data_IF_868562582819
#
_entry.id   IF_868562582819
#
_cell.length_a   1.000
_cell.length_b   1.000
_cell.length_c   1.000
_cell.angle_alpha   90.00
_cell.angle_beta   90.00
_cell.angle_gamma   90.00
#
_symmetry.space_group_name_H-M   'P 1'
#
loop_
_entity.id
_entity.type
_entity.pdbx_description
1 polymer ?
#
# COMPACT_ATOMS: atom_id res chain seq x y z
N UNK A 1 -9.36 -15.52 -8.75
CA UNK A 1 -8.80 -14.51 -8.94
C UNK A 1 -8.15 -14.46 -7.19
N UNK A 2 -7.05 -13.09 -6.84
CA UNK A 2 -6.54 -13.56 -5.52
C UNK A 2 -7.53 -13.38 -4.79
N UNK A 3 -8.75 -12.46 -4.47
CA UNK A 3 -9.55 -11.96 -3.56
C UNK A 3 -10.31 -13.19 -3.02
N UNK A 4 -10.45 -14.13 -4.14
CA UNK A 4 -11.58 -15.45 -3.80
C UNK A 4 -10.24 -16.61 -3.41
N UNK A 5 -8.74 -16.31 -3.08
CA UNK A 5 -8.19 -17.65 -2.89
C UNK A 5 -8.22 -16.83 -1.27
N UNK A 6 -8.37 -15.86 -1.04
CA UNK A 6 -8.21 -15.31 0.32
C UNK A 6 -9.21 -16.15 1.28
N UNK A 7 -10.10 -17.00 1.03
CA UNK A 7 -11.35 -17.02 1.12
C UNK A 7 -12.62 -16.62 2.17
N UNK A 8 -12.25 -14.90 1.94
CA UNK A 8 -13.03 -14.28 2.76
C UNK A 8 -14.16 -13.99 1.74
N UNK A 9 -15.57 -14.44 2.24
CA UNK A 9 -16.96 -13.94 1.57
C UNK A 9 -17.24 -12.60 1.90
N UNK A 10 -17.14 -12.07 0.52
CA UNK A 10 -17.16 -10.45 0.00
C UNK A 10 -18.01 -10.35 -0.96
N UNK A 11 -18.68 -9.09 -0.80
CA UNK A 11 -19.53 -8.69 -2.09
C UNK A 11 -18.66 -8.29 -3.18
N UNK A 12 -18.69 -8.56 -4.50
CA UNK A 12 -18.38 -9.05 -5.73
C UNK A 12 -18.47 -7.72 -6.39
N UNK A 13 -19.98 -7.09 -6.52
CA UNK A 13 -20.45 -5.96 -6.77
C UNK A 13 -19.69 -4.49 -6.44
N UNK A 14 -19.24 -4.82 -4.98
CA UNK A 14 -18.38 -4.03 -4.19
C UNK A 14 -16.88 -3.38 -4.41
N UNK A 15 -16.19 -4.71 -4.69
CA UNK A 15 -14.68 -4.99 -5.07
C UNK A 15 -14.52 -5.99 -5.74
N UNK A 16 -13.98 -5.98 -6.51
CA UNK A 16 -13.52 -6.61 -8.12
C UNK A 16 -12.11 -6.31 -8.47
N UNK A 17 -11.75 -6.80 -9.16
CA UNK A 17 -10.66 -6.27 -10.12
C UNK A 17 -10.86 -5.34 -10.99
N UNK A 18 -12.02 -5.25 -11.90
CA UNK A 18 -11.98 -3.60 -12.29
C UNK A 18 -12.04 -2.58 -11.29
N UNK A 19 -12.93 -3.26 -10.56
CA UNK A 19 -12.88 -1.40 -9.41
C UNK A 19 -11.51 -1.31 -9.26
N UNK A 20 -10.90 -2.31 -8.31
CA UNK A 20 -9.69 -2.13 -7.83
C UNK A 20 -8.21 -1.50 -8.64
N UNK A 21 -8.50 -1.20 -9.91
CA UNK A 21 -7.74 -1.15 -11.25
C UNK A 21 -8.05 0.01 -11.55
N UNK A 22 -9.62 0.76 -11.62
CA UNK A 22 -10.06 2.22 -11.20
C UNK A 22 -9.81 3.19 -10.71
N UNK A 23 -9.47 2.29 -8.94
CA UNK A 23 -9.25 2.80 -7.87
C UNK A 23 -7.90 3.41 -7.54
N UNK A 24 -6.71 2.44 -8.50
CA UNK A 24 -5.36 2.37 -8.47
C UNK A 24 -5.18 4.02 -8.99
N UNK A 25 -5.66 3.92 -10.64
CA UNK A 25 -5.97 5.35 -11.56
C UNK A 25 -6.11 6.49 -10.89
N UNK A 26 -7.21 6.42 -9.99
CA UNK A 26 -7.84 7.49 -9.69
C UNK A 26 -7.32 8.26 -8.12
N UNK A 27 -6.37 7.03 -7.29
CA UNK A 27 -5.84 7.44 -6.15
C UNK A 27 -4.28 6.98 -5.85
N UNK A 28 -3.91 7.24 -7.41
CA UNK A 28 -2.53 6.89 -7.68
C UNK A 28 -1.86 5.78 -6.77
N UNK A 29 -2.44 4.76 -6.02
CA UNK A 29 -2.09 3.73 -5.24
C UNK A 29 -2.07 2.39 -5.68
N UNK A 30 -0.56 1.86 -5.31
CA UNK A 30 -0.87 0.59 -6.63
C UNK A 30 -1.63 -0.27 -5.51
N UNK A 31 -2.26 -1.33 -6.76
CA UNK A 31 -3.31 -1.77 -6.07
C UNK A 31 -3.40 -2.88 -5.51
N UNK A 32 -1.65 -3.26 -5.26
CA UNK A 32 -1.92 -4.25 -4.14
C UNK A 32 -1.82 -3.57 -2.87
N UNK A 33 -1.59 -2.56 -2.62
CA UNK A 33 -1.50 -1.77 -1.49
C UNK A 33 -3.05 -1.30 -1.04
N UNK A 34 -4.02 -1.23 -2.31
CA UNK A 34 -5.11 -1.27 -2.34
C UNK A 34 -6.22 -2.31 -1.20
N UNK A 35 -5.60 -3.48 -2.14
CA UNK A 35 -6.21 -4.88 -1.84
C UNK A 35 -5.80 -4.95 -0.35
N UNK A 36 -4.29 -4.99 0.39
CA UNK A 36 -3.97 -4.76 1.38
C UNK A 36 -4.69 -4.11 2.29
N UNK A 37 -4.96 -3.25 1.96
CA UNK A 37 -5.75 -1.79 2.93
C UNK A 37 -7.04 -2.54 3.08
N UNK A 38 -7.80 -2.71 2.34
CA UNK A 38 -9.23 -2.63 2.57
C UNK A 38 -9.45 -4.45 2.98
N UNK A 39 -8.65 -5.54 2.77
CA UNK A 39 -8.30 -6.84 3.75
C UNK A 39 -8.03 -6.57 4.89
N UNK A 40 -7.49 -6.12 5.33
CA UNK A 40 -6.85 -5.33 6.73
C UNK A 40 -7.97 -4.07 7.91
N UNK A 41 -8.36 -3.58 6.74
CA UNK A 41 -9.39 -3.04 7.49
C UNK A 41 -10.52 -3.09 8.08
N UNK A 42 -11.25 -4.13 6.97
CA UNK A 42 -12.22 -4.70 6.76
C UNK A 42 -12.62 -5.75 6.58
N UNK A 43 -11.92 -6.57 6.15
CA UNK A 43 -12.12 -7.78 5.69
C UNK A 43 -12.54 -7.56 4.06
N UNK A 44 -12.90 -6.60 3.67
CA UNK A 44 -13.30 -6.55 2.39
C UNK A 44 -14.60 -5.89 2.18
N UNK A 45 -15.28 -5.30 2.72
CA UNK A 45 -16.06 -4.33 3.81
C UNK A 45 -17.11 -5.47 4.39
N UNK A 46 -16.77 -6.89 5.10
CA UNK A 46 -17.37 -7.43 5.53
C UNK A 46 -17.75 -7.01 6.79
N UNK A 47 -16.48 -6.55 8.06
CA UNK A 47 -16.31 -6.47 8.90
C UNK A 47 -16.56 -5.11 9.96
N UNK A 48 -16.97 -4.69 11.04
CA UNK A 48 -16.90 -3.74 11.85
C UNK A 48 -18.03 -2.34 11.19
N UNK A 49 -17.73 -1.15 11.09
CA UNK A 49 -18.62 -0.17 10.41
C UNK A 49 -18.72 0.14 8.88
N UNK A 50 -17.83 -0.86 8.33
CA UNK A 50 -17.58 -1.23 6.59
C UNK A 50 -19.12 -2.05 6.26
N UNK A 51 -19.97 -2.56 7.26
CA UNK A 51 -20.50 -3.58 7.03
C UNK A 51 -22.06 -2.98 7.04
N UNK A 52 -22.17 -1.28 7.40
CA UNK A 52 -23.12 -0.53 7.61
C UNK A 52 -23.60 0.33 5.78
N UNK A 53 -24.81 0.38 5.80
CA UNK A 53 -25.38 1.20 4.59
C UNK A 53 -24.74 2.56 4.25
N UNK A 54 -23.91 2.50 2.89
CA UNK A 54 -22.96 3.78 2.51
C UNK A 54 -21.78 4.04 3.63
N UNK A 55 -21.27 2.61 4.51
CA UNK A 55 -19.90 2.83 4.72
C UNK A 55 -18.74 2.43 3.62
N UNK A 56 -17.44 2.71 3.86
CA UNK A 56 -16.35 2.54 3.04
C UNK A 56 -15.58 1.12 3.97
N UNK A 57 -15.36 0.33 2.93
CA UNK A 57 -14.39 -0.79 3.43
C UNK A 57 -13.06 -0.12 3.48
N UNK A 58 -12.73 1.16 3.76
CA UNK A 58 -11.19 1.42 3.86
C UNK A 58 -10.93 2.08 5.14
N UNK A 59 -12.23 2.40 6.35
CA UNK A 59 -12.02 2.94 7.01
C UNK A 59 -12.17 4.36 7.28
N UNK A 60 -11.93 4.95 6.05
CA UNK A 60 -11.74 6.70 5.83
C UNK A 60 -13.30 7.22 6.60
N UNK A 61 -12.56 8.19 7.54
CA UNK A 61 -13.84 9.46 8.10
C UNK A 61 -14.88 8.57 9.36
N UNK A 62 -14.34 7.17 9.34
CA UNK A 62 -15.10 6.04 10.43
C UNK A 62 -14.64 6.27 11.57
N UNK A 63 -15.58 6.85 12.44
CA UNK A 63 -15.28 7.08 13.91
C UNK A 63 -16.06 6.49 14.65
N UNK A 64 -15.67 5.89 16.16
CA UNK A 64 -16.18 5.13 16.78
C UNK A 64 -17.15 5.90 17.23
N UNK A 65 -17.02 6.96 17.51
CA UNK A 65 -17.95 8.28 18.20
C UNK A 65 -18.79 8.99 17.23
N UNK A 66 -18.63 8.74 16.14
CA UNK A 66 -19.69 8.87 15.33
C UNK A 66 -19.52 8.41 13.54
N UNK A 67 -20.14 7.23 13.43
CA UNK A 67 -20.40 6.37 12.35
C UNK A 67 -21.27 6.91 10.98
N UNK A 68 -22.16 8.52 11.29
CA UNK A 68 -22.51 8.85 10.63
C UNK A 68 -21.59 9.57 9.13
N UNK A 69 -20.26 9.81 9.75
CA UNK A 69 -19.16 10.48 8.72
C UNK A 69 -18.74 9.49 7.88
N UNK A 70 -19.15 8.25 8.08
CA UNK A 70 -18.30 7.13 7.32
C UNK A 70 -19.65 6.59 5.91
N UNK A 71 -21.10 7.35 5.92
CA UNK A 71 -21.74 7.19 5.06
C UNK A 71 -21.65 8.25 4.03
N UNK A 72 -20.31 9.29 4.30
CA UNK A 72 -20.63 10.00 3.22
C UNK A 72 -19.54 9.98 1.92
N UNK A 73 -19.13 8.88 2.23
CA UNK A 73 -17.78 8.23 1.42
C UNK A 73 -17.98 7.29 0.90
N UNK A 74 -18.51 7.13 -0.21
CA UNK A 74 -18.49 5.46 -0.89
C UNK A 74 -16.98 4.91 -1.24
N UNK A 75 -16.92 3.99 -1.29
CA UNK A 75 -15.93 3.22 -1.44
C UNK A 75 -14.50 4.08 -2.16
N UNK A 76 -15.04 4.18 -3.32
CA UNK A 76 -14.09 5.20 -4.16
C UNK A 76 -13.46 6.55 -3.86
N UNK A 77 -14.62 7.37 -3.36
CA UNK A 77 -14.03 8.62 -2.86
C UNK A 77 -13.50 8.52 -1.50
N UNK A 78 -13.41 7.20 -1.25
CA UNK A 78 -12.88 7.03 0.64
C UNK A 78 -11.17 6.47 -0.07
N UNK A 79 -11.20 5.84 -0.81
CA UNK A 79 -9.55 5.35 -1.27
C UNK A 79 -8.97 6.64 -1.53
N UNK A 80 -9.95 7.23 -2.35
CA UNK A 80 -9.16 8.74 -2.85
C UNK A 80 -8.39 9.49 -2.26
N UNK A 81 -9.24 10.20 -1.20
CA UNK A 81 -9.38 10.53 0.39
C UNK A 81 -8.61 9.90 1.44
N UNK A 82 -8.42 8.70 1.64
CA UNK A 82 -7.03 8.26 2.38
C UNK A 82 -5.48 8.37 1.65
N UNK A 83 -6.27 8.16 0.04
CA UNK A 83 -4.27 8.24 -0.33
C UNK A 83 -4.04 9.79 -0.08
N UNK A 84 -4.67 10.66 -0.46
CA UNK A 84 -4.30 12.29 -0.55
C UNK A 84 -3.78 12.80 0.87
N UNK A 85 -4.97 12.29 1.82
CA UNK A 85 -4.58 12.97 3.17
C UNK A 85 -3.49 12.00 4.39
N UNK A 86 -4.25 10.64 4.10
CA UNK A 86 -3.28 9.76 4.97
C UNK A 86 -2.16 9.16 4.57
N UNK A 87 -2.47 9.32 3.46
CA UNK A 87 -0.85 8.61 2.41
C UNK A 87 0.60 9.68 2.16
N UNK A 88 -0.36 10.74 1.32
CA UNK A 88 0.32 11.90 0.53
C UNK A 88 0.68 12.78 1.72
N UNK A 89 -0.41 13.37 2.02
CA UNK A 89 -0.34 14.72 3.25
C UNK A 89 0.85 14.10 4.35
N UNK A 90 0.29 13.04 4.85
CA UNK A 90 1.04 12.70 5.95
C UNK A 90 1.93 12.15 6.14
N UNK A 91 2.75 12.04 4.59
CA UNK A 91 4.34 11.08 4.46
C UNK A 91 4.12 9.90 4.61
N UNK A 92 3.31 9.19 4.57
CA UNK A 92 3.50 7.39 5.26
C UNK A 92 2.94 6.98 3.61
N UNK A 93 4.34 7.32 3.44
CA UNK A 93 5.38 6.70 1.81
C UNK A 93 5.39 5.57 1.49
N UNK A 94 5.58 4.39 2.58
CA UNK A 94 5.48 2.94 3.13
C UNK A 94 4.71 2.04 3.79
N UNK A 95 4.33 0.85 4.26
CA UNK A 95 3.90 0.41 5.24
C UNK A 95 4.65 0.47 6.15
N UNK A 96 6.21 0.34 5.77
CA UNK A 96 7.57 0.57 6.62
C UNK A 96 7.61 2.24 7.78
N UNK A 97 7.17 2.72 6.54
CA UNK A 97 7.75 4.18 7.25
C UNK A 97 6.17 4.38 8.35
N UNK A 98 5.19 3.99 8.13
CA UNK A 98 3.78 3.50 9.08
C UNK A 98 4.24 3.01 10.22
N UNK A 99 4.76 1.61 10.24
CA UNK A 99 5.27 1.13 11.19
C UNK A 99 6.12 1.92 12.81
N UNK A 100 7.24 2.27 11.32
CA UNK A 100 7.94 2.88 12.41
C UNK A 100 7.87 4.44 12.68
N UNK A 101 6.70 5.48 12.19
CA UNK A 101 5.65 6.38 12.97
C UNK A 101 4.31 5.90 13.83
N UNK A 102 4.22 4.54 13.80
CA UNK A 102 3.35 4.30 15.15
C UNK A 102 4.11 4.30 16.17
N UNK A 103 5.31 3.17 16.13
CA UNK A 103 6.75 3.44 17.10
C UNK A 103 6.90 4.16 17.83
N UNK A 104 7.05 5.46 16.81
CA UNK A 104 8.05 6.97 17.40
C UNK A 104 6.28 7.75 18.16
N UNK A 105 5.26 7.99 17.55
CA UNK A 105 4.02 7.83 18.29
C UNK A 105 3.98 7.68 19.66
N UNK A 106 3.95 5.89 19.72
CA UNK A 106 3.61 5.26 20.78
C UNK A 106 4.57 5.94 21.91
N UNK A 107 5.88 6.23 21.56
CA UNK A 107 6.98 7.16 22.35
C UNK A 107 6.91 8.40 22.39
N UNK A 108 6.18 8.75 22.00
CA UNK A 108 5.74 10.49 22.12
C UNK A 108 6.87 11.36 21.56
N UNK A 109 7.64 10.53 20.34
CA UNK A 109 8.63 11.29 19.57
C UNK A 109 8.67 11.99 18.09
N UNK A 110 6.87 10.99 17.59
CA UNK A 110 6.76 11.62 16.62
C UNK A 110 6.66 13.01 16.39
N UNK A 111 7.61 14.10 15.50
CA UNK A 111 7.42 14.79 15.24
C UNK A 111 6.64 15.41 14.30
N UNK A 112 4.95 15.64 14.16
CA UNK A 112 4.00 15.76 13.25
C UNK A 112 4.37 16.74 12.08
N UNK A 113 4.85 17.76 12.56
CA UNK A 113 5.23 18.78 11.66
C UNK A 113 6.52 18.40 10.06
N UNK A 114 7.40 17.61 10.69
CA UNK A 114 8.25 16.99 9.97
C UNK A 114 7.96 15.56 9.30
N UNK A 115 7.43 15.14 10.10
CA UNK A 115 6.91 13.67 9.71
C UNK A 115 5.65 13.44 8.84
N UNK A 116 4.20 14.32 9.28
CA UNK A 116 3.03 14.14 9.17
C UNK A 116 2.43 13.04 10.06
N UNK A 117 1.27 12.79 10.06
CA UNK A 117 0.55 12.06 11.09
C UNK A 117 0.23 10.61 10.94
N UNK A 118 0.39 9.99 11.71
CA UNK A 118 0.10 7.95 11.91
C UNK A 118 -1.12 7.79 11.10
N UNK A 119 -1.04 7.11 9.87
CA UNK A 119 -2.25 6.50 10.27
C UNK A 119 -3.13 5.34 10.83
N UNK A 120 -2.14 4.48 11.37
CA UNK A 120 -2.83 3.86 12.26
C UNK A 120 -1.53 4.31 13.32
N UNK A 121 -1.71 3.80 14.52
CA UNK A 121 -1.12 3.64 16.16
C UNK A 121 -1.21 2.15 16.37
N UNK A 122 -1.23 1.35 15.52
CA UNK A 122 -0.65 -0.34 15.86
C UNK A 122 0.87 -0.30 16.07
N UNK A 123 1.49 -0.71 16.93
CA UNK A 123 2.71 -1.00 16.98
C UNK A 123 3.17 -2.73 16.67
N UNK A 124 1.94 -3.58 16.67
CA UNK A 124 2.06 -5.03 16.19
C UNK A 124 2.27 -5.35 15.06
N UNK A 125 3.42 -4.08 14.25
CA UNK A 125 3.86 -4.77 12.92
C UNK A 125 2.46 -4.58 12.09
N UNK A 126 1.45 -3.87 11.82
CA UNK A 126 0.51 -3.73 11.37
C UNK A 126 0.82 -3.36 9.34
N UNK A 127 1.76 -2.96 9.51
CA UNK A 127 2.46 -2.40 7.78
C UNK A 127 3.10 -3.69 7.62
N UNK A 128 3.48 -4.29 8.24
CA UNK A 128 4.30 -5.80 7.85
C UNK A 128 3.60 -6.76 7.72
N UNK A 129 2.11 -6.61 8.18
CA UNK A 129 1.13 -7.76 7.57
C UNK A 129 0.46 -7.45 6.67
N UNK A 130 0.53 -5.85 5.85
CA UNK A 130 -0.35 -5.56 4.97
C UNK A 130 1.11 -5.64 3.61
N UNK A 131 1.84 -5.22 3.87
CA UNK A 131 2.88 -5.72 3.14
C UNK A 131 3.45 -6.90 2.83
N UNK A 132 2.62 -8.42 3.79
CA UNK A 132 2.71 -8.96 3.27
C UNK A 132 1.94 -10.03 2.38
N UNK A 133 0.32 -9.25 2.26
CA UNK A 133 -0.88 -9.22 1.62
C UNK A 133 -0.49 -8.52 0.05
N UNK A 134 0.45 -7.91 0.24
CA UNK A 134 0.89 -7.30 -1.19
C UNK A 134 1.96 -8.02 -1.67
N UNK A 135 3.01 -8.95 -1.12
CA UNK A 135 3.99 -9.87 -1.77
C UNK A 135 3.13 -11.32 -2.20
N UNK A 136 1.92 -11.54 -1.14
CA UNK A 136 1.16 -12.48 -1.27
C UNK A 136 -0.01 -12.64 -2.93
N UNK A 137 -0.25 -11.50 -2.90
CA UNK A 137 -1.04 -10.98 -4.32
C UNK A 137 0.11 -10.82 -5.63
N UNK A 138 1.48 -10.06 -5.29
CA UNK A 138 2.22 -10.51 -6.56
C UNK A 138 2.46 -11.98 -7.05
N UNK A 139 2.96 -12.31 -5.86
CA UNK A 139 3.15 -14.01 -5.76
C UNK A 139 1.99 -15.24 -6.45
N UNK A 140 0.20 -14.95 -6.20
CA UNK A 140 -0.58 -15.40 -7.30
C UNK A 140 -0.43 -14.40 -8.35
N UNK A 141 -0.34 -13.55 -8.79
CA UNK A 141 -0.50 -12.92 -10.03
C UNK A 141 0.66 -13.58 -11.09
N UNK A 142 1.85 -13.72 -10.50
CA UNK A 142 3.28 -14.62 -11.21
C UNK A 142 2.81 -15.99 -11.67
N UNK A 143 1.84 -16.39 -9.99
CA UNK A 143 1.65 -17.90 -10.81
C UNK A 143 0.33 -18.14 -11.29
N UNK A 144 -0.46 -17.05 -11.74
CA UNK A 144 -1.66 -17.04 -12.41
C UNK A 144 -1.88 -16.73 -13.92
N UNK A 145 -0.88 -16.30 -14.78
CA UNK A 145 -0.26 -15.93 -15.21
C UNK A 145 0.27 -14.97 -15.79
N UNK A 146 1.14 -14.45 -14.85
CA UNK A 146 1.96 -13.32 -14.73
C UNK A 146 1.84 -11.80 -14.77
N UNK A 147 2.75 -11.18 -15.38
CA UNK A 147 2.60 -9.85 -15.44
C UNK A 147 3.08 -10.04 -17.06
N UNK A 148 2.51 -9.45 -18.28
CA UNK A 148 3.00 -10.10 -19.84
C UNK A 148 4.12 -9.34 -19.78
N UNK A 149 4.77 -10.01 -20.48
CA UNK A 149 6.07 -9.90 -21.09
C UNK A 149 6.13 -8.55 -21.66
N UNK A 150 7.38 -7.67 -21.05
CA UNK A 150 7.05 -6.45 -21.68
C UNK A 150 6.99 -6.06 -23.26
N UNK A 151 6.80 -5.50 -23.96
CA UNK A 151 6.18 -5.36 -25.83
C UNK A 151 7.52 -5.32 -26.05
N UNK A 152 7.95 -5.95 -27.49
CA UNK A 152 9.09 -6.34 -27.92
C UNK A 152 9.90 -4.77 -28.20
N UNK A 153 9.05 -3.85 -28.50
CA UNK A 153 8.66 -2.80 -29.21
C UNK A 153 9.09 -1.71 -28.75
N UNK A 154 9.41 -1.39 -27.37
CA UNK A 154 9.77 -0.43 -26.66
C UNK A 154 11.44 -0.40 -26.71
N UNK A 155 11.93 0.71 -27.34
CA UNK A 155 13.50 1.21 -26.99
C UNK A 155 13.65 1.15 -25.37
N UNK A 156 14.02 -0.26 -25.17
CA UNK A 156 14.30 -1.20 -23.94
C UNK A 156 15.91 -0.21 -23.87
N UNK A 157 16.02 1.07 -23.11
CA UNK A 157 16.91 1.32 -22.46
C UNK A 157 17.65 -0.21 -21.60
N UNK A 158 18.33 -1.02 -22.43
CA UNK A 158 19.03 -2.08 -21.51
C UNK A 158 19.78 -1.31 -20.27
N UNK A 159 19.42 -1.52 -18.92
CA UNK A 159 20.27 -1.26 -18.08
C UNK A 159 21.56 -1.39 -18.50
N UNK A 160 22.28 -1.25 -18.78
CA UNK A 160 24.04 -1.89 -18.70
C UNK A 160 24.36 -2.15 -17.28
N UNK A 161 23.71 -2.15 -16.43
CA UNK A 161 24.56 -2.81 -14.99
C UNK A 161 24.18 -4.10 -15.04
N UNK A 162 25.68 -4.87 -15.39
CA UNK A 162 25.19 -6.43 -15.17
C UNK A 162 25.59 -6.14 -13.74
N UNK A 163 24.43 -6.81 -13.13
CA UNK A 163 24.89 -7.67 -11.53
C UNK A 163 24.37 -8.78 -11.14
N UNK A 164 25.71 -9.24 -10.63
CA UNK A 164 25.54 -10.66 -10.52
C UNK A 164 24.05 -11.28 -9.77
N UNK A 165 23.16 -12.34 -9.57
CA UNK A 165 22.62 -12.64 -9.02
C UNK A 165 22.51 -12.40 -7.16
N UNK A 166 21.95 -12.24 -6.66
CA UNK A 166 22.28 -11.65 -5.30
C UNK A 166 23.52 -10.99 -4.71
N UNK A 167 23.87 -9.97 -5.80
CA UNK A 167 24.55 -8.77 -5.49
C UNK A 167 23.92 -7.72 -5.27
N UNK A 168 24.92 -6.84 -4.29
CA UNK A 168 24.16 -5.69 -3.96
C UNK A 168 24.80 -4.44 -4.48
N UNK A 169 24.39 -4.14 -5.66
CA UNK A 169 25.28 -2.88 -6.15
C UNK A 169 24.99 -1.46 -5.78
N UNK A 170 26.09 -0.63 -5.39
CA UNK A 170 25.99 0.50 -4.80
C UNK A 170 26.28 1.64 -6.19
N UNK A 171 26.72 1.26 -7.57
CA UNK A 171 26.49 1.77 -8.58
C UNK A 171 25.43 2.16 -9.27
N UNK A 172 24.17 3.58 -9.25
CA UNK A 172 23.35 3.84 -10.21
C UNK A 172 23.63 3.68 -11.82
N UNK A 173 22.97 3.01 -12.22
CA UNK A 173 23.14 2.71 -13.78
C UNK A 173 23.23 4.49 -14.79
N UNK A 174 24.14 4.50 -15.45
CA UNK A 174 24.22 5.76 -16.25
C UNK A 174 22.89 6.16 -16.55
N UNK A 175 22.87 7.20 -16.70
CA UNK A 175 21.65 7.97 -17.00
C UNK A 175 20.53 7.98 -15.85
N UNK A 176 20.54 7.53 -14.69
CA UNK A 176 19.48 7.68 -13.29
C UNK A 176 19.91 8.33 -12.53
N UNK A 177 18.78 9.09 -11.76
CA UNK A 177 20.11 10.20 -10.61
C UNK A 177 18.74 9.68 -10.00
N UNK A 178 19.28 9.38 -7.76
CA UNK A 178 18.12 9.53 -7.15
C UNK A 178 17.29 10.71 -6.58
N UNK A 179 16.20 10.31 -6.71
CA UNK A 179 15.46 11.68 -6.64
C UNK A 179 14.83 12.30 -5.14
N UNK A 180 15.58 11.58 -4.59
CA UNK A 180 15.78 11.73 -2.91
C UNK A 180 16.89 10.65 -2.63
N UNK A 181 18.12 11.26 -1.45
CA UNK A 181 19.23 10.15 -0.95
C UNK A 181 18.52 8.94 -0.21
N UNK A 182 19.66 7.90 -0.02
CA UNK A 182 19.27 6.68 0.18
C UNK A 182 19.79 6.58 1.58
N UNK A 183 18.55 7.05 2.74
CA UNK A 183 19.24 7.12 3.80
C UNK A 183 19.64 5.47 4.45
N UNK A 184 20.83 4.68 4.83
CA UNK A 184 21.32 3.79 5.72
C UNK A 184 20.94 3.27 7.09
N UNK A 185 21.01 5.05 7.85
CA UNK A 185 21.15 5.51 8.84
C UNK A 185 20.09 4.46 9.82
N UNK A 186 19.93 3.10 10.53
CA UNK A 186 19.17 2.81 11.40
C UNK A 186 18.56 1.31 10.74
N UNK A 187 18.72 0.86 9.54
CA UNK A 187 18.42 -0.15 8.46
C UNK A 187 18.44 -1.10 9.43
N UNK A 188 17.51 -2.04 9.78
CA UNK A 188 17.69 -3.32 10.27
C UNK A 188 17.09 -4.22 9.37
N UNK A 189 17.66 -5.51 9.69
CA UNK A 189 17.68 -6.63 8.15
C UNK A 189 16.25 -7.36 8.62
N UNK A 190 15.72 -7.17 9.81
CA UNK A 190 14.37 -8.00 9.72
C UNK A 190 13.58 -7.00 8.92
N UNK A 191 13.28 -7.58 7.85
CA UNK A 191 13.15 -6.67 6.72
C UNK A 191 11.68 -6.80 6.18
N UNK A 192 10.62 -5.40 5.88
CA UNK A 192 9.89 -6.04 4.91
C UNK A 192 9.95 -6.47 3.86
N UNK A 193 8.70 -7.69 3.30
CA UNK A 193 9.17 -8.40 1.92
C UNK A 193 10.01 -7.18 1.02
N UNK A 194 10.54 -7.90 0.01
CA UNK A 194 11.18 -7.52 -1.11
C UNK A 194 10.06 -6.79 -2.21
N UNK A 195 9.96 -5.71 -2.70
CA UNK A 195 9.56 -5.06 -3.23
C UNK A 195 8.38 -3.87 -3.08
N UNK A 196 8.48 -3.77 -1.95
CA UNK A 196 7.65 -2.78 -1.15
C UNK A 196 7.85 -1.30 -1.37
N UNK A 197 8.38 -0.90 -2.10
CA UNK A 197 9.32 0.57 -2.43
C UNK A 197 8.11 1.75 -2.61
N UNK A 198 6.83 1.52 -2.85
CA UNK A 198 6.10 2.68 -2.28
C UNK A 198 4.86 2.63 -2.34
N UNK A 199 3.57 2.94 -1.99
CA UNK A 199 2.35 3.32 -2.10
C UNK A 199 2.12 3.67 -3.58
N UNK A 200 2.45 4.23 -4.13
CA UNK A 200 2.20 5.27 -5.46
C UNK A 200 2.75 4.19 -6.29
N UNK A 201 2.18 4.81 -7.78
CA UNK A 201 2.43 3.82 -9.17
C UNK A 201 3.04 4.85 -9.73
N UNK A 202 4.44 5.58 -9.97
CA UNK A 202 5.09 6.77 -10.72
C UNK A 202 4.73 5.71 -12.43
#
# INVERSE_FOLDING_TARGET
GFLESTGINYDRSRINGRLLLQWERSSDVDVRAIVAIAMMESSFGTAGVATLPGANMFGFGAFDSNPENAIQFNDETAVVSLANQNLKANKNETFKIQDDKAIKYANGTLDVAVDGGVYFTDTSGSGKKRAQVMADLDKWIDEHGGTPSAPASVNRIIGTANVNPGTITLELPSGYSLDKPINTTGYIAQSYPYGQCTWFVF
#
